data_IF_736743776999
#
_entry.id   IF_736743776999
#
_cell.length_a   1.000
_cell.length_b   1.000
_cell.length_c   1.000
_cell.angle_alpha   90.00
_cell.angle_beta   90.00
_cell.angle_gamma   90.00
#
_symmetry.space_group_name_H-M   'P 1'
#
loop_
_entity.id
_entity.type
_entity.pdbx_description
1 polymer ?
#
# COMPACT_ATOMS: atom_id res chain seq x y z
N UNK A 1 -2.94 15.02 -58.37
CA UNK A 1 -3.46 16.41 -57.49
C UNK A 1 -3.57 15.83 -56.06
N UNK A 2 -2.98 16.10 -55.25
CA UNK A 2 -2.73 15.87 -53.84
C UNK A 2 -4.33 16.68 -53.14
N UNK A 3 -5.42 15.87 -52.94
CA UNK A 3 -6.26 16.42 -52.09
C UNK A 3 -6.28 16.75 -50.30
N UNK A 4 -5.48 18.07 -50.37
CA UNK A 4 -5.73 18.35 -49.25
C UNK A 4 -6.14 18.90 -48.50
N UNK A 5 -7.32 18.25 -47.67
CA UNK A 5 -8.22 18.33 -46.94
C UNK A 5 -7.81 18.73 -45.78
N UNK A 6 -7.35 20.25 -45.21
CA UNK A 6 -7.42 20.30 -43.98
C UNK A 6 -8.80 20.29 -42.91
N UNK A 7 -8.39 19.71 -41.55
CA UNK A 7 -9.62 19.59 -40.71
C UNK A 7 -10.31 21.19 -40.52
N UNK A 8 -11.43 21.11 -39.89
CA UNK A 8 -12.38 22.65 -39.84
C UNK A 8 -12.33 22.87 -38.46
N UNK A 9 -12.43 24.06 -37.54
CA UNK A 9 -12.29 24.47 -36.08
C UNK A 9 -13.43 23.89 -35.92
N UNK A 10 -14.36 23.39 -36.48
CA UNK A 10 -15.70 23.00 -35.59
C UNK A 10 -15.27 21.22 -35.19
N UNK A 11 -15.17 20.61 -36.45
CA UNK A 11 -14.67 19.29 -36.05
C UNK A 11 -13.53 19.26 -35.01
N UNK A 12 -13.16 19.74 -34.90
CA UNK A 12 -11.89 19.40 -33.42
C UNK A 12 -12.47 20.13 -32.22
N UNK A 13 -13.28 20.77 -32.66
CA UNK A 13 -14.17 21.44 -31.21
C UNK A 13 -15.23 20.15 -30.65
N UNK A 14 -15.78 19.61 -31.97
CA UNK A 14 -16.80 18.46 -31.73
C UNK A 14 -16.25 17.54 -30.84
N UNK A 15 -14.77 16.81 -31.74
CA UNK A 15 -14.28 16.20 -31.25
C UNK A 15 -13.39 15.65 -29.60
N UNK A 16 -12.89 17.25 -29.31
CA UNK A 16 -12.97 17.75 -27.92
C UNK A 16 -14.11 17.90 -27.36
N UNK A 17 -15.04 17.95 -27.44
CA UNK A 17 -16.40 17.89 -26.51
C UNK A 17 -16.38 16.03 -26.62
N UNK A 18 -16.58 15.65 -27.34
CA UNK A 18 -16.92 14.34 -27.50
C UNK A 18 -15.80 13.22 -26.43
N UNK A 19 -14.31 13.65 -26.66
CA UNK A 19 -13.65 12.72 -25.28
C UNK A 19 -13.79 13.53 -24.34
N UNK A 20 -14.37 14.77 -23.91
CA UNK A 20 -14.24 15.18 -22.77
C UNK A 20 -15.46 15.06 -21.83
N UNK A 21 -15.98 14.07 -22.90
CA UNK A 21 -17.80 13.78 -22.34
C UNK A 21 -17.19 12.31 -21.71
N UNK A 22 -16.86 11.64 -22.42
CA UNK A 22 -16.10 10.00 -22.50
C UNK A 22 -15.44 9.91 -21.09
N UNK A 23 -14.48 10.94 -21.39
CA UNK A 23 -13.43 11.20 -20.17
C UNK A 23 -14.35 11.68 -19.02
N UNK A 24 -15.63 11.82 -18.78
CA UNK A 24 -16.07 12.33 -17.65
C UNK A 24 -16.65 10.88 -17.48
N UNK A 25 -16.94 10.22 -17.89
CA UNK A 25 -17.68 8.86 -17.39
C UNK A 25 -17.14 8.10 -17.22
N UNK A 26 -15.38 8.43 -17.94
CA UNK A 26 -14.68 6.80 -17.22
C UNK A 26 -13.77 7.25 -16.04
N UNK A 27 -13.43 8.40 -16.37
CA UNK A 27 -12.56 8.86 -15.25
C UNK A 27 -12.61 8.36 -13.98
N UNK A 28 -14.25 8.76 -13.26
CA UNK A 28 -14.41 8.55 -11.88
C UNK A 28 -14.27 7.03 -11.50
N UNK A 29 -14.97 5.77 -12.83
CA UNK A 29 -14.73 4.77 -11.89
C UNK A 29 -13.06 3.72 -12.17
N UNK A 30 -11.85 4.63 -13.34
CA UNK A 30 -10.94 4.57 -12.90
C UNK A 30 -10.32 5.25 -11.70
N UNK A 31 -10.91 6.10 -11.12
CA UNK A 31 -10.05 6.33 -9.92
C UNK A 31 -10.52 5.46 -8.72
N UNK A 32 -11.96 5.15 -8.81
CA UNK A 32 -12.24 3.87 -7.59
C UNK A 32 -11.37 2.70 -7.66
N UNK A 33 -11.04 1.79 -9.01
CA UNK A 33 -10.30 0.82 -9.35
C UNK A 33 -9.35 1.18 -8.77
N UNK A 34 -8.67 2.38 -9.03
CA UNK A 34 -6.70 2.23 -8.51
C UNK A 34 -6.95 2.47 -6.99
N UNK A 35 -7.88 2.87 -5.99
CA UNK A 35 -7.93 2.85 -4.65
C UNK A 35 -8.33 1.56 -4.20
N UNK A 36 -9.24 0.97 -4.54
CA UNK A 36 -9.74 -1.12 -4.34
C UNK A 36 -8.06 -1.48 -4.51
N UNK A 37 -7.52 -1.29 -5.63
CA UNK A 37 -6.32 -2.05 -5.90
C UNK A 37 -5.29 -1.77 -5.04
N UNK A 38 -5.10 -0.99 -4.27
CA UNK A 38 -4.25 -0.20 -3.38
C UNK A 38 -4.23 -0.50 -1.99
N UNK A 39 -5.86 -0.81 -1.54
CA UNK A 39 -6.32 -1.69 -0.78
C UNK A 39 -5.69 -3.22 -0.42
N UNK A 40 -6.28 -3.73 -1.47
CA UNK A 40 -6.06 -4.81 -1.65
C UNK A 40 -4.61 -4.96 -1.38
N UNK A 41 -3.51 -4.31 -2.10
CA UNK A 41 -2.08 -4.26 -2.26
C UNK A 41 -1.42 -3.99 -0.66
N UNK A 42 -1.66 -3.32 -0.17
CA UNK A 42 -1.38 -3.01 1.49
C UNK A 42 -2.21 -4.11 2.27
N UNK A 43 -3.36 -4.78 2.27
CA UNK A 43 -3.54 -6.06 3.00
C UNK A 43 -2.57 -7.32 2.79
N UNK A 44 -2.16 -7.52 1.15
CA UNK A 44 -1.53 -8.45 0.79
C UNK A 44 -0.38 -8.30 1.81
N UNK A 45 0.40 -6.91 1.34
CA UNK A 45 1.75 -6.51 1.75
C UNK A 45 2.05 -6.33 3.51
N UNK A 46 0.63 -6.17 4.40
CA UNK A 46 0.26 -6.42 5.89
C UNK A 46 0.69 -8.23 5.95
N UNK A 47 -0.20 -8.78 4.94
CA UNK A 47 -0.42 -10.20 5.57
C UNK A 47 1.32 -10.90 4.75
N UNK A 48 1.88 -10.68 4.44
CA UNK A 48 3.65 -11.06 3.56
C UNK A 48 4.48 -10.29 5.16
N UNK A 49 4.21 -9.15 5.80
CA UNK A 49 5.03 -8.72 6.76
C UNK A 49 4.43 -9.86 7.93
N UNK A 50 3.66 -10.04 8.17
CA UNK A 50 3.26 -10.76 9.33
C UNK A 50 3.47 -11.78 9.35
N UNK A 51 3.89 -12.63 7.92
CA UNK A 51 4.21 -14.05 7.61
C UNK A 51 5.75 -14.13 8.24
N UNK A 52 6.77 -12.82 8.09
CA UNK A 52 7.97 -12.60 8.26
C UNK A 52 8.02 -12.87 9.36
N UNK A 53 7.34 -11.61 10.20
CA UNK A 53 7.31 -11.83 11.83
C UNK A 53 7.16 -12.94 12.31
N UNK A 54 6.33 -13.68 12.22
CA UNK A 54 6.23 -15.12 12.43
C UNK A 54 7.51 -16.35 12.57
N UNK A 55 8.03 -15.86 10.98
CA UNK A 55 9.28 -16.42 11.10
C UNK A 55 10.30 -16.07 11.90
N UNK A 56 10.62 -14.81 12.28
CA UNK A 56 11.39 -14.21 12.85
C UNK A 56 11.84 -14.59 14.17
N UNK A 57 9.82 -14.60 14.94
CA UNK A 57 9.83 -15.43 16.11
C UNK A 57 10.24 -17.12 16.50
N UNK A 58 9.73 -17.38 15.28
CA UNK A 58 10.14 -19.11 15.56
C UNK A 58 12.03 -18.83 15.52
N UNK A 59 12.77 -17.79 15.11
CA UNK A 59 13.89 -18.26 14.76
C UNK A 59 14.40 -17.82 16.56
N UNK A 60 14.28 -16.73 16.71
CA UNK A 60 14.34 -15.63 17.93
C UNK A 60 13.45 -15.79 19.06
N UNK A 61 12.20 -16.52 19.36
CA UNK A 61 11.73 -16.63 20.16
C UNK A 61 10.77 -15.78 20.69
N UNK A 62 11.05 -14.15 19.73
CA UNK A 62 9.82 -13.12 20.39
C UNK A 62 9.81 -12.50 19.13
N UNK A 63 8.61 -11.72 18.87
CA UNK A 63 8.74 -10.29 17.79
C UNK A 63 9.48 -9.31 18.11
N UNK A 64 9.67 -8.78 16.67
CA UNK A 64 10.71 -7.51 17.13
C UNK A 64 9.88 -6.27 18.43
N UNK A 65 10.68 -5.87 18.83
CA UNK A 65 10.22 -4.59 19.68
C UNK A 65 9.61 -3.63 18.68
N UNK A 66 8.60 -2.75 19.38
CA UNK A 66 8.13 -1.41 18.40
C UNK A 66 9.69 -0.57 17.93
N UNK A 67 10.67 -0.65 18.70
CA UNK A 67 12.05 0.20 18.41
C UNK A 67 12.28 -0.39 17.67
N UNK A 68 12.77 -1.95 17.63
CA UNK A 68 13.50 -2.17 16.68
C UNK A 68 12.94 -2.55 14.83
N UNK A 69 11.45 -2.67 15.09
CA UNK A 69 10.39 -2.12 14.19
C UNK A 69 11.01 -3.30 13.29
N UNK A 70 9.86 -2.94 11.51
CA UNK A 70 9.88 -3.98 10.82
C UNK A 70 11.05 -3.87 10.30
N UNK A 71 12.37 -3.38 10.00
CA UNK A 71 13.65 -3.14 9.95
C UNK A 71 14.04 -4.70 10.44
N UNK A 72 13.90 -4.28 11.64
CA UNK A 72 14.34 -6.03 12.12
C UNK A 72 14.46 -7.47 11.25
N UNK A 73 13.62 -7.57 10.14
CA UNK A 73 12.63 -8.06 9.18
C UNK A 73 14.09 -8.46 8.23
N UNK A 74 15.00 -7.47 7.71
CA UNK A 74 15.92 -7.06 7.30
C UNK A 74 17.35 -7.12 7.84
N UNK A 75 17.62 -6.21 8.50
CA UNK A 75 18.85 -6.07 9.43
C UNK A 75 18.87 -6.82 10.92
N UNK A 76 20.04 -7.49 10.80
CA UNK A 76 19.86 -7.82 12.51
C UNK A 76 19.86 -6.92 13.56
N UNK A 77 19.24 -6.60 14.25
CA UNK A 77 19.15 -5.79 15.32
C UNK A 77 20.18 -6.32 16.62
N UNK A 78 20.91 -5.32 17.18
CA UNK A 78 21.82 -5.40 18.11
C UNK A 78 21.77 -6.59 19.03
N UNK A 79 22.21 -7.82 19.83
CA UNK A 79 22.16 -8.41 20.67
C UNK A 79 21.08 -9.66 20.44
N UNK A 80 20.85 -9.77 19.13
CA UNK A 80 19.72 -11.12 18.72
C UNK A 80 20.94 -12.04 18.02
N UNK A 81 21.49 -13.04 18.60
CA UNK A 81 22.35 -13.53 18.24
C UNK A 81 21.51 -15.37 17.37
N UNK A 82 20.14 -15.66 17.72
CA UNK A 82 19.52 -16.37 17.16
C UNK A 82 18.80 -15.52 15.55
N UNK A 83 18.83 -14.44 15.71
CA UNK A 83 18.56 -13.99 14.36
C UNK A 83 19.02 -14.53 12.95
N UNK A 84 18.45 -15.06 12.27
CA UNK A 84 18.77 -15.58 10.86
C UNK A 84 18.13 -15.83 9.56
N UNK A 85 18.35 -14.00 9.56
CA UNK A 85 17.37 -12.88 8.37
C UNK A 85 18.44 -13.45 7.41
N UNK A 86 18.18 -12.87 6.24
CA UNK A 86 16.62 -11.71 6.47
C UNK A 86 15.97 -12.39 5.87
N UNK A 87 14.40 -12.07 6.64
CA UNK A 87 13.34 -12.50 6.63
C UNK A 87 12.08 -12.14 5.25
N UNK A 88 12.76 -11.22 4.86
CA UNK A 88 12.71 -10.30 3.54
C UNK A 88 13.52 -10.18 1.97
N UNK A 89 12.75 -10.71 1.37
CA UNK A 89 13.81 -10.47 0.24
C UNK A 89 14.36 -9.55 0.11
N UNK A 90 13.20 -8.36 -0.02
CA UNK A 90 13.88 -6.72 -0.43
C UNK A 90 13.34 -5.93 0.85
N UNK A 91 13.64 -4.49 0.97
CA UNK A 91 13.66 -3.46 1.70
C UNK A 91 12.22 -3.63 2.29
N UNK A 92 12.11 -3.36 3.35
CA UNK A 92 10.15 -3.04 3.91
C UNK A 92 9.90 -2.31 3.15
N UNK A 93 8.90 -3.04 2.56
CA UNK A 93 7.83 -1.72 1.49
C UNK A 93 7.31 -0.89 2.15
N UNK A 94 7.14 0.28 1.35
CA UNK A 94 6.18 1.44 1.70
C UNK A 94 4.93 0.98 1.58
N UNK A 95 3.55 1.37 2.00
CA UNK A 95 2.36 1.48 2.05
C UNK A 95 2.17 1.71 0.57
N UNK A 96 1.22 1.37 -0.25
CA UNK A 96 0.56 1.98 -1.71
C UNK A 96 0.70 3.08 -2.25
N UNK A 97 0.59 4.18 -0.70
CA UNK A 97 0.86 5.86 -0.76
C UNK A 97 1.78 6.39 -0.40
N UNK A 98 2.78 5.67 -0.29
CA UNK A 98 4.15 6.35 -0.20
C UNK A 98 4.42 6.61 1.17
N UNK A 99 3.87 6.25 2.05
CA UNK A 99 4.01 6.29 3.59
C UNK A 99 4.48 4.80 4.31
N UNK A 100 5.54 5.03 5.39
CA UNK A 100 5.54 4.05 5.99
C UNK A 100 4.60 3.03 6.55
N UNK A 101 4.77 2.00 7.04
CA UNK A 101 3.83 0.87 7.67
C UNK A 101 3.93 1.27 9.36
N UNK A 102 2.67 1.72 10.54
CA UNK A 102 3.10 1.59 11.68
C UNK A 102 2.95 0.27 12.26
N UNK A 103 4.27 0.00 12.96
CA UNK A 103 4.21 -1.47 13.85
C UNK A 103 4.47 -1.14 15.06
N UNK A 104 3.35 -1.90 15.80
CA UNK A 104 3.67 -1.79 17.75
C UNK A 104 3.76 -3.34 18.21
N UNK A 105 4.33 -3.48 18.79
CA UNK A 105 4.70 -4.33 19.35
C UNK A 105 5.30 -4.41 21.33
N UNK A 106 4.24 -5.28 21.97
CA UNK A 106 3.00 -5.63 22.05
C UNK A 106 1.87 -4.89 21.21
N UNK A 107 0.94 -5.74 20.22
CA UNK A 107 0.18 -4.42 20.08
C UNK A 107 -1.08 -4.57 21.00
N UNK A 108 -1.96 -3.99 20.61
CA UNK A 108 -3.40 -3.78 21.42
C UNK A 108 -4.42 -4.85 20.97
N UNK A 109 -4.25 -5.41 19.81
CA UNK A 109 -5.17 -6.01 18.78
C UNK A 109 -4.36 -7.83 19.21
N UNK A 110 -3.10 -7.83 19.50
CA UNK A 110 -2.45 -8.97 19.44
C UNK A 110 -1.17 -9.02 19.89
N UNK A 111 -0.39 -9.51 19.56
CA UNK A 111 1.23 -9.88 19.86
C UNK A 111 1.99 -8.88 18.91
N UNK A 112 1.26 -8.44 17.93
CA UNK A 112 1.33 -7.35 17.19
C UNK A 112 0.91 -6.63 16.61
N UNK A 113 0.57 -5.37 15.79
CA UNK A 113 0.00 -4.74 15.13
C UNK A 113 1.00 -4.17 14.08
N UNK A 114 0.24 -4.55 12.89
CA UNK A 114 0.28 -3.26 11.55
C UNK A 114 -0.17 -2.90 10.94
N UNK A 115 -0.49 -2.03 10.38
CA UNK A 115 -1.58 -0.45 10.19
C UNK A 115 -0.79 0.09 8.87
N UNK A 116 -1.75 0.59 7.97
CA UNK A 116 -1.50 1.32 6.77
C UNK A 116 -2.63 2.70 7.32
N UNK A 117 -2.31 3.85 7.27
CA UNK A 117 -3.32 5.03 7.49
C UNK A 117 -4.13 5.42 6.19
N UNK A 118 -4.22 4.80 5.30
CA UNK A 118 -5.09 4.49 4.21
C UNK A 118 -4.67 5.83 3.21
N UNK A 119 -5.50 6.44 2.41
CA UNK A 119 -5.45 7.32 1.75
C UNK A 119 -4.91 8.60 2.19
N UNK A 120 -5.64 8.91 3.20
CA UNK A 120 -5.97 9.93 3.76
C UNK A 120 -4.27 10.40 4.78
N UNK A 121 -3.97 9.46 4.99
CA UNK A 121 -2.23 9.52 5.84
C UNK A 121 -2.44 9.56 7.34
N UNK A 122 -3.74 9.49 8.24
CA UNK A 122 -4.44 10.26 9.29
C UNK A 122 -5.23 8.68 9.79
N UNK A 123 -4.97 8.67 10.61
CA UNK A 123 -6.13 7.83 12.26
C UNK A 123 -7.31 7.75 11.29
N UNK A 124 -8.04 6.77 11.70
CA UNK A 124 -9.70 6.75 11.03
C UNK A 124 -9.79 6.64 9.54
N UNK A 125 -11.19 7.28 9.77
CA UNK A 125 -11.74 7.25 8.23
C UNK A 125 -12.30 6.26 7.45
N UNK A 126 -13.24 6.73 6.87
CA UNK A 126 -14.34 5.86 6.48
C UNK A 126 -14.20 5.56 4.87
N UNK A 127 -14.36 4.46 4.07
CA UNK A 127 -14.16 4.39 2.68
C UNK A 127 -13.09 4.12 2.36
N UNK A 128 -12.87 4.85 0.98
CA UNK A 128 -11.06 4.53 0.63
C UNK A 128 -10.17 5.37 1.75
N UNK A 129 -10.71 6.09 2.89
CA UNK A 129 -9.30 6.77 3.66
C UNK A 129 -9.30 5.77 5.53
N UNK A 130 -10.26 4.74 5.15
CA UNK A 130 -9.81 3.85 6.00
C UNK A 130 -8.93 3.23 6.54
N UNK A 131 -8.38 3.28 7.51
CA UNK A 131 -7.18 2.46 7.64
C UNK A 131 -7.15 0.98 7.59
N UNK A 132 -6.19 0.68 7.09
CA UNK A 132 -6.08 -1.28 6.85
C UNK A 132 -5.29 -1.61 7.41
N UNK A 133 -5.72 -3.13 8.53
CA UNK A 133 -5.11 -3.20 10.32
C UNK A 133 -5.01 -4.73 9.73
N UNK A 134 -3.75 -5.02 10.43
CA UNK A 134 -3.47 -6.50 10.51
C UNK A 134 -4.41 -7.67 11.31
N UNK A 135 -5.10 -7.17 11.93
CA UNK A 135 -6.38 -7.67 13.18
C UNK A 135 -7.98 -7.83 12.03
N UNK A 136 -7.69 -6.69 11.48
CA UNK A 136 -9.30 -6.77 10.47
C UNK A 136 -9.02 -7.94 9.40
N UNK A 137 -10.49 -8.78 9.39
CA UNK A 137 -10.42 -9.90 8.29
C UNK A 137 -11.00 -9.20 7.54
#
# INVERSE_FOLDING_TARGET
MRNNKGFTLIELLVVMIIIGLLAALVGPRFIRQEEKAKVKAAKAQIELLSTALDTFRLDVGRYPTSQEGLEALRTQPGGLERWDGPYLKKEVPTDPWGKPYVYKSPGEHGPFDILSYGADGTAGGDGDNRDITSWEK
#
